data_IF_007156409011
#
_entry.id   IF_007156409011
#
_cell.length_a   1.000
_cell.length_b   1.000
_cell.length_c   1.000
_cell.angle_alpha   90.00
_cell.angle_beta   90.00
_cell.angle_gamma   90.00
#
_symmetry.space_group_name_H-M   'P 1'
#
loop_
_entity.id
_entity.type
_entity.pdbx_description
1 polymer ?
#
# COMPACT_ATOMS: atom_id res chain seq x y z
N UNK A 1 26.90 -30.79 17.38
CA UNK A 1 26.90 -30.45 15.62
C UNK A 1 26.09 -29.14 16.13
N UNK A 2 26.38 -27.84 15.75
CA UNK A 2 26.05 -26.40 16.07
C UNK A 2 25.11 -26.38 14.54
N UNK A 3 24.27 -25.83 15.31
CA UNK A 3 22.80 -25.35 14.03
C UNK A 3 23.42 -23.96 14.21
N UNK A 4 23.75 -23.77 12.72
CA UNK A 4 23.59 -22.63 12.61
C UNK A 4 22.41 -21.63 12.25
N UNK A 5 22.38 -20.83 13.04
CA UNK A 5 21.07 -20.01 12.72
C UNK A 5 20.69 -19.49 11.39
N UNK A 6 20.38 -20.05 11.04
CA UNK A 6 20.22 -19.19 9.54
C UNK A 6 19.09 -17.99 9.90
N UNK A 7 19.81 -16.69 9.36
CA UNK A 7 19.11 -15.63 9.94
C UNK A 7 18.47 -15.21 8.88
N UNK A 8 16.77 -15.72 9.26
CA UNK A 8 15.60 -15.30 8.46
C UNK A 8 15.21 -14.39 8.59
N UNK A 9 16.35 -13.20 7.18
CA UNK A 9 15.09 -11.92 7.09
C UNK A 9 13.69 -12.10 6.33
N UNK A 10 13.01 -11.59 6.81
CA UNK A 10 11.08 -11.47 6.90
C UNK A 10 11.15 -10.62 5.46
N UNK A 11 10.59 -10.59 3.85
CA UNK A 11 9.86 -10.07 2.97
C UNK A 11 8.93 -9.28 3.11
N UNK A 12 8.85 -7.91 3.11
CA UNK A 12 7.96 -6.72 2.85
C UNK A 12 7.47 -6.97 1.59
N UNK A 13 6.06 -7.36 1.31
CA UNK A 13 5.96 -7.16 -0.42
C UNK A 13 4.85 -5.91 -0.11
N UNK A 14 4.70 -5.55 -1.22
CA UNK A 14 3.70 -4.45 -1.87
C UNK A 14 2.12 -5.13 -1.41
N UNK A 15 1.50 -4.48 -0.33
CA UNK A 15 -0.25 -5.35 -0.18
C UNK A 15 -0.02 -6.26 1.11
N UNK A 16 1.10 -6.17 1.81
CA UNK A 16 1.60 -6.46 3.17
C UNK A 16 0.43 -6.24 4.00
N UNK A 17 -0.09 -6.64 5.01
CA UNK A 17 -0.44 -5.94 6.37
C UNK A 17 0.96 -5.11 7.07
N UNK A 18 0.29 -3.48 7.70
CA UNK A 18 1.16 -3.13 8.52
C UNK A 18 0.14 -2.58 9.52
N UNK A 19 0.69 -3.35 10.67
CA UNK A 19 -0.23 -3.45 12.14
C UNK A 19 0.56 -2.49 12.50
N UNK A 20 0.22 -0.57 12.89
CA UNK A 20 0.39 0.03 13.58
C UNK A 20 -0.07 -0.58 14.92
N UNK A 21 0.88 -0.65 15.87
CA UNK A 21 0.32 -0.69 17.56
C UNK A 21 0.83 0.18 18.65
N UNK A 22 -0.20 0.43 19.44
CA UNK A 22 0.14 1.05 20.84
C UNK A 22 0.00 0.45 21.87
N UNK A 23 1.50 0.39 22.57
CA UNK A 23 1.67 -0.94 23.76
C UNK A 23 1.46 -0.42 24.99
N UNK A 24 0.77 0.84 25.19
CA UNK A 24 0.41 1.90 26.46
C UNK A 24 -1.30 1.71 26.48
N UNK A 25 -1.94 1.90 24.95
CA UNK A 25 -3.37 1.28 25.30
C UNK A 25 -4.00 0.34 24.59
N UNK A 26 -3.03 -0.85 24.49
CA UNK A 26 -3.42 -2.20 23.45
C UNK A 26 -4.53 -1.57 22.44
N UNK A 27 -4.51 -0.92 21.98
CA UNK A 27 -5.54 -0.87 20.46
C UNK A 27 -4.10 -1.15 19.38
N UNK A 28 -4.53 -1.59 18.16
CA UNK A 28 -4.23 -2.04 16.77
C UNK A 28 -4.92 -1.43 15.86
N UNK A 29 -4.26 -0.57 14.93
CA UNK A 29 -4.78 -0.20 13.65
C UNK A 29 -4.03 -0.91 12.45
N UNK A 30 -4.93 -1.14 11.62
CA UNK A 30 -4.55 -2.57 10.32
C UNK A 30 -4.65 -1.57 9.04
N UNK A 31 -3.36 -1.26 8.52
CA UNK A 31 -3.16 -0.78 7.03
C UNK A 31 -2.32 -1.85 5.94
N UNK A 32 -2.15 -1.19 4.59
CA UNK A 32 -1.00 -2.06 3.90
C UNK A 32 0.44 -1.36 3.33
N UNK A 33 0.94 -2.41 3.35
CA UNK A 33 2.11 -2.02 2.90
C UNK A 33 1.90 -1.19 1.10
N UNK A 34 2.38 -0.33 0.91
CA UNK A 34 1.85 0.18 -0.49
C UNK A 34 3.28 -0.33 -1.36
N UNK A 35 4.50 0.42 -1.60
CA UNK A 35 5.46 0.17 -2.14
C UNK A 35 7.15 0.15 -1.55
N UNK A 36 8.21 -0.18 -2.08
CA UNK A 36 9.16 -0.13 -1.32
C UNK A 36 10.26 1.27 -1.84
N UNK A 37 9.98 2.14 -1.22
CA UNK A 37 10.73 3.66 -1.26
C UNK A 37 12.17 4.23 -1.10
N UNK A 38 12.76 4.38 -1.66
CA UNK A 38 14.11 5.01 -1.07
C UNK A 38 14.11 6.09 -0.98
N UNK A 39 14.75 7.39 0.03
CA UNK A 39 14.99 8.72 -0.20
C UNK A 39 16.99 8.37 0.65
N UNK A 40 17.83 8.76 -0.14
CA UNK A 40 19.08 8.56 -0.27
C UNK A 40 19.36 7.35 -0.34
N UNK A 41 19.73 7.19 1.09
CA UNK A 41 20.59 5.59 1.49
C UNK A 41 19.05 4.92 2.24
N UNK A 42 18.69 5.53 2.40
CA UNK A 42 17.30 5.18 3.29
C UNK A 42 16.09 4.14 2.90
N UNK A 43 15.99 2.62 3.14
CA UNK A 43 14.62 2.65 3.02
C UNK A 43 13.46 2.61 3.60
N UNK A 44 12.49 2.65 2.70
CA UNK A 44 11.33 2.99 3.52
C UNK A 44 10.10 1.96 2.62
N UNK A 45 9.11 1.70 3.65
CA UNK A 45 7.54 1.68 3.49
C UNK A 45 6.93 2.69 3.05
N UNK A 46 6.51 2.85 1.82
CA UNK A 46 5.09 3.70 1.65
C UNK A 46 3.98 3.19 1.80
N UNK A 47 2.88 4.33 2.68
CA UNK A 47 1.76 3.49 2.87
C UNK A 47 0.73 4.84 2.69
N UNK A 48 -0.02 4.97 3.49
CA UNK A 48 -1.49 6.25 3.27
C UNK A 48 -0.87 6.94 4.68
N UNK A 49 -1.14 7.99 4.56
CA UNK A 49 -0.47 9.00 5.62
C UNK A 49 -1.86 8.63 6.86
N UNK A 50 -2.90 8.77 6.84
CA UNK A 50 -3.72 8.56 8.05
C UNK A 50 -3.50 7.44 8.47
N UNK A 51 -2.61 6.55 8.36
CA UNK A 51 -2.30 5.45 9.23
C UNK A 51 -0.52 5.81 10.45
N UNK A 52 -0.59 7.08 10.51
CA UNK A 52 0.24 7.39 11.11
C UNK A 52 -0.40 7.57 12.37
N UNK A 53 0.60 7.30 14.11
CA UNK A 53 0.17 7.58 15.03
C UNK A 53 1.58 7.95 15.65
N UNK A 54 1.38 9.41 16.35
CA UNK A 54 2.68 10.05 16.99
C UNK A 54 3.67 8.84 18.33
N UNK A 55 4.62 8.12 18.22
CA UNK A 55 5.35 7.35 18.95
C UNK A 55 5.17 5.68 18.66
N UNK A 56 4.17 5.43 17.54
CA UNK A 56 3.98 4.03 17.66
C UNK A 56 5.04 3.42 16.12
N UNK A 57 5.05 2.31 16.52
CA UNK A 57 5.75 1.36 15.39
C UNK A 57 5.31 0.26 14.84
N UNK A 58 5.39 0.22 13.37
CA UNK A 58 4.68 -0.96 12.74
C UNK A 58 5.25 -2.15 12.67
N UNK A 59 4.29 -3.01 12.53
CA UNK A 59 4.42 -4.62 12.61
C UNK A 59 4.43 -4.77 11.19
N UNK A 60 5.49 -6.20 11.02
CA UNK A 60 4.81 -6.88 9.51
C UNK A 60 3.89 -7.66 9.95
N UNK A 61 2.60 -7.83 8.92
CA UNK A 61 1.62 -8.48 9.43
C UNK A 61 1.38 -9.18 7.87
N UNK A 62 1.96 -10.58 7.76
CA UNK A 62 0.96 -10.89 6.69
C UNK A 62 -0.28 -11.22 6.42
N UNK A 63 -0.74 -11.24 5.13
CA UNK A 63 -1.96 -12.17 4.77
C UNK A 63 -2.71 -13.09 5.79
N UNK A 64 -3.85 -13.48 6.12
CA UNK A 64 -3.89 -14.37 6.89
C UNK A 64 -2.78 -14.74 8.16
N UNK A 65 -2.20 -14.08 8.36
CA UNK A 65 -2.18 -14.09 10.02
C UNK A 65 -2.53 -14.08 11.66
N UNK A 66 -2.29 -14.80 12.26
CA UNK A 66 -3.30 -14.45 13.29
C UNK A 66 -2.45 -14.09 14.44
N UNK A 67 -1.00 -13.98 14.37
CA UNK A 67 -0.05 -13.12 15.15
C UNK A 67 0.42 -12.01 14.56
N UNK A 68 0.10 -10.84 15.39
CA UNK A 68 -0.15 -9.79 15.30
C UNK A 68 1.39 -9.07 15.21
N UNK A 69 1.57 -9.47 16.05
CA UNK A 69 3.47 -8.13 16.53
C UNK A 69 4.65 -9.39 16.14
N UNK A 70 4.79 -10.25 15.39
CA UNK A 70 5.75 -10.93 15.06
C UNK A 70 6.97 -10.83 14.61
N UNK A 71 6.98 -9.14 14.27
CA UNK A 71 7.87 -8.60 13.69
C UNK A 71 8.23 -6.71 13.77
N UNK A 72 8.90 -6.03 13.82
CA UNK A 72 8.59 -4.55 14.29
C UNK A 72 9.22 -4.67 12.71
N UNK A 73 9.02 -3.56 12.15
CA UNK A 73 9.57 -2.72 10.75
C UNK A 73 10.19 -1.55 10.81
N UNK A 74 9.59 -0.83 11.71
CA UNK A 74 10.13 1.25 12.65
C UNK A 74 8.65 1.77 12.29
N UNK A 75 9.55 3.03 12.39
CA UNK A 75 8.04 3.82 12.79
C UNK A 75 8.19 5.10 11.42
N UNK A 76 6.74 5.31 11.23
CA UNK A 76 6.78 6.50 10.19
C UNK A 76 7.62 7.68 10.56
N UNK A 77 8.03 8.07 9.72
CA UNK A 77 8.86 9.42 9.71
C UNK A 77 8.12 10.87 9.54
N UNK A 78 7.57 10.67 8.03
CA UNK A 78 6.81 11.49 7.12
C UNK A 78 5.54 11.18 7.02
N UNK A 79 4.48 12.03 6.97
CA UNK A 79 2.84 11.99 6.65
C UNK A 79 2.45 12.94 6.33
N UNK A 80 1.57 13.00 5.11
CA UNK A 80 0.91 13.89 4.97
C UNK A 80 -0.46 13.67 5.16
N UNK A 81 -1.86 14.69 5.04
CA UNK A 81 -2.76 14.37 5.26
C UNK A 81 -3.92 15.75 4.93
N UNK A 82 -2.95 16.70 3.79
CA UNK A 82 -3.68 17.52 3.66
C UNK A 82 -3.98 17.91 2.27
N UNK A 83 -2.78 17.89 1.70
CA UNK A 83 -2.79 17.61 -0.27
C UNK A 83 -3.00 16.65 -0.54
N UNK A 84 -2.26 15.40 0.21
CA UNK A 84 -2.29 14.45 -0.40
C UNK A 84 -2.80 12.79 1.37
N UNK A 85 -2.95 11.63 1.37
CA UNK A 85 -2.70 11.24 1.94
C UNK A 85 -1.44 9.92 1.74
N UNK A 86 -0.67 10.21 2.35
CA UNK A 86 0.74 9.15 2.04
C UNK A 86 1.84 9.48 3.76
N UNK A 87 2.44 8.64 3.51
CA UNK A 87 3.07 8.29 4.69
C UNK A 87 4.13 7.42 4.35
N UNK A 88 5.39 7.27 5.15
CA UNK A 88 6.97 6.66 4.84
C UNK A 88 6.71 6.06 6.22
N UNK A 89 7.23 4.53 6.49
CA UNK A 89 7.56 4.13 7.19
C UNK A 89 8.86 3.83 7.31
N UNK A 90 10.14 4.09 7.99
CA UNK A 90 11.27 3.83 8.56
C UNK A 90 11.63 2.52 8.23
N UNK A 91 12.49 1.56 7.79
CA UNK A 91 13.08 0.23 8.07
C UNK A 91 14.10 0.48 8.66
N UNK A 92 13.61 -0.02 10.19
CA UNK A 92 15.35 0.31 11.24
C UNK A 92 15.33 -1.37 11.71
N UNK A 93 14.52 -2.05 11.11
CA UNK A 93 14.79 -3.61 11.51
C UNK A 93 15.43 -4.65 10.70
N UNK A 94 16.81 -4.73 10.99
CA UNK A 94 17.83 -5.56 10.09
C UNK A 94 16.82 -7.36 9.57
N UNK A 95 15.88 -7.87 10.19
CA UNK A 95 15.39 -9.17 10.40
C UNK A 95 13.90 -8.91 9.45
N UNK A 96 13.97 -7.59 8.50
CA UNK A 96 12.99 -7.55 7.41
C UNK A 96 13.57 -6.40 6.64
N UNK A 97 13.58 -7.06 5.08
CA UNK A 97 13.65 -6.81 3.63
C UNK A 97 12.83 -6.45 2.73
N UNK A 98 12.38 -4.51 2.60
CA UNK A 98 11.38 -4.64 1.41
C UNK A 98 11.77 -5.20 -0.02
N UNK A 99 10.72 -5.76 -0.66
CA UNK A 99 11.17 -5.80 -1.90
C UNK A 99 10.22 -5.56 -3.30
N UNK A 100 11.01 -5.12 -4.39
CA UNK A 100 10.11 -4.83 -5.50
C UNK A 100 9.18 -5.08 -6.26
N UNK A 101 7.97 -5.65 -5.29
CA UNK A 101 7.17 -7.08 -5.50
C UNK A 101 6.16 -6.86 -5.06
N UNK A 102 4.34 -7.40 -5.43
CA UNK A 102 3.17 -7.16 -4.89
C UNK A 102 2.84 -8.28 -4.33
N UNK A 103 2.33 -8.85 -3.63
CA UNK A 103 1.52 -10.03 -2.53
C UNK A 103 0.66 -10.29 -3.48
N UNK A 104 0.57 -11.65 -4.10
CA UNK A 104 -0.24 -11.92 -4.98
C UNK A 104 -1.04 -13.46 -4.26
N UNK A 105 -0.67 -13.60 -3.45
CA UNK A 105 -1.01 -15.05 -2.52
C UNK A 105 -1.80 -16.43 -2.60
N UNK A 106 -3.07 -15.90 -2.85
CA UNK A 106 -4.01 -16.55 -3.58
C UNK A 106 -4.10 -17.15 -4.88
N UNK A 107 -3.50 -16.32 -5.70
CA UNK A 107 -3.11 -17.02 -7.01
C UNK A 107 -2.12 -17.77 -7.12
N UNK A 108 -2.49 -19.29 -7.55
CA UNK A 108 -1.68 -20.66 -7.68
C UNK A 108 -0.08 -20.39 -8.07
N UNK A 109 -0.64 -19.64 -9.39
CA UNK A 109 0.21 -19.15 -10.37
C UNK A 109 1.10 -18.27 -10.16
N UNK A 110 0.72 -16.91 -9.87
CA UNK A 110 1.72 -15.66 -9.67
C UNK A 110 1.26 -15.33 -8.21
N UNK A 111 2.00 -16.38 -7.00
CA UNK A 111 1.91 -16.02 -6.03
C UNK A 111 2.47 -13.94 -5.66
N UNK A 112 3.43 -13.79 -6.07
CA UNK A 112 4.33 -12.57 -6.05
C UNK A 112 4.35 -12.02 -7.36
N UNK A 113 4.00 -10.84 -7.48
CA UNK A 113 4.14 -10.04 -8.96
C UNK A 113 5.07 -8.74 -8.95
N UNK A 114 5.85 -8.80 -10.05
CA UNK A 114 7.28 -7.81 -9.76
C UNK A 114 6.74 -6.46 -10.47
N UNK A 115 6.97 -5.33 -9.72
CA UNK A 115 6.74 -3.83 -9.70
C UNK A 115 8.01 -3.43 -11.35
N UNK A 116 7.95 -3.58 -12.18
CA UNK A 116 8.30 -3.04 -13.11
C UNK A 116 8.65 -1.65 -13.59
N UNK A 117 7.44 -0.66 -13.41
CA UNK A 117 7.68 0.49 -13.46
C UNK A 117 6.73 1.13 -12.57
N UNK A 118 6.42 2.29 -13.12
CA UNK A 118 5.21 3.17 -12.07
C UNK A 118 4.39 3.85 -13.29
N UNK A 119 4.15 2.96 -14.37
CA UNK A 119 4.08 4.13 -15.90
C UNK A 119 2.26 4.21 -15.39
N UNK A 120 1.40 5.52 -14.93
CA UNK A 120 0.11 5.47 -14.83
C UNK A 120 -0.92 5.50 -15.67
N UNK A 121 -1.80 4.93 -15.54
CA UNK A 121 -2.94 4.48 -16.85
C UNK A 121 -3.42 5.72 -16.68
N UNK A 122 -3.74 6.48 -17.84
CA UNK A 122 -4.11 7.60 -18.16
C UNK A 122 -6.01 7.90 -19.46
N UNK A 123 -6.44 7.01 -18.45
CA UNK A 123 -7.87 6.58 -19.14
C UNK A 123 -8.76 6.42 -18.71
N UNK A 124 -10.16 6.95 -18.48
CA UNK A 124 -11.13 6.27 -18.01
C UNK A 124 -11.53 4.77 -18.46
N UNK A 125 -11.95 3.87 -17.79
CA UNK A 125 -12.14 2.58 -18.23
C UNK A 125 -10.80 1.52 -18.02
N UNK A 126 -10.12 2.65 -17.69
CA UNK A 126 -8.47 1.63 -17.79
C UNK A 126 -8.99 0.71 -16.50
N UNK A 127 -8.38 -0.74 -16.48
CA UNK A 127 -8.34 -1.81 -15.71
C UNK A 127 -7.26 -1.73 -14.72
N UNK A 128 -7.90 -0.96 -13.42
CA UNK A 128 -6.60 -1.37 -12.06
C UNK A 128 -7.20 -2.55 -11.26
N UNK A 129 -5.81 -2.96 -10.53
CA UNK A 129 -6.07 -3.70 -9.57
C UNK A 129 -5.46 -3.26 -7.79
N UNK A 130 -5.95 -4.01 -7.14
CA UNK A 130 -5.31 -3.53 -5.41
C UNK A 130 -4.57 -4.80 -5.55
N UNK A 131 -3.77 -4.88 -4.38
CA UNK A 131 -3.37 -6.16 -3.47
C UNK A 131 -2.95 -5.07 -1.91
N UNK A 132 -3.88 -5.64 -1.14
CA UNK A 132 -4.33 -4.94 0.15
C UNK A 132 -4.44 -6.32 1.06
N UNK A 133 -4.11 -6.23 2.31
CA UNK A 133 -4.22 -6.84 3.90
C UNK A 133 -5.41 -7.82 3.80
N UNK A 134 -7.16 -6.85 3.33
CA UNK A 134 -8.25 -7.58 4.03
C UNK A 134 -8.82 -8.10 2.42
N UNK A 135 -8.90 -7.17 1.55
CA UNK A 135 -9.63 -7.36 0.09
C UNK A 135 -8.74 -8.36 -0.59
N UNK A 136 -7.56 -8.57 -0.49
CA UNK A 136 -6.06 -9.39 -0.89
C UNK A 136 -6.27 -8.46 -2.08
N UNK A 137 -5.90 -9.26 -3.35
CA UNK A 137 -6.01 -8.58 -5.09
C UNK A 137 -7.66 -8.75 -5.10
N UNK A 138 -8.08 -7.46 -5.51
CA UNK A 138 -9.10 -7.03 -6.25
C UNK A 138 -8.90 -6.04 -7.56
N UNK A 139 -9.72 -6.27 -8.21
CA UNK A 139 -9.73 -5.76 -9.97
C UNK A 139 -10.65 -4.76 -10.06
N UNK A 140 -10.73 -3.63 -10.89
CA UNK A 140 -11.62 -2.71 -11.29
C UNK A 140 -11.36 -1.99 -11.94
N UNK A 141 -12.34 -0.55 -12.32
CA UNK A 141 -12.21 0.54 -13.45
C UNK A 141 -12.09 1.39 -12.93
N UNK A 142 -11.06 2.40 -13.32
CA UNK A 142 -11.12 3.99 -13.25
C UNK A 142 -12.52 4.69 -13.82
N UNK A 143 -12.74 5.42 -13.16
CA UNK A 143 -14.01 6.29 -13.12
C UNK A 143 -13.22 7.57 -13.35
N UNK A 144 -13.00 8.00 -12.55
CA UNK A 144 -12.37 9.46 -13.00
C UNK A 144 -11.08 9.90 -12.67
N UNK A 145 -10.12 10.26 -13.50
CA UNK A 145 -8.50 10.74 -13.59
C UNK A 145 -8.70 12.81 -12.64
N UNK A 146 -7.99 12.99 -12.32
CA UNK A 146 -7.98 14.01 -11.73
C UNK A 146 -9.15 14.13 -10.59
N UNK A 147 -9.45 13.72 -9.80
CA UNK A 147 -10.48 13.70 -8.87
C UNK A 147 -10.23 14.56 -7.80
N UNK A 148 -10.53 15.34 -6.54
CA UNK A 148 -10.40 15.65 -5.19
C UNK A 148 -11.77 15.65 -4.29
N UNK A 149 -11.05 15.15 -3.32
CA UNK A 149 -11.75 14.56 -2.06
C UNK A 149 -11.59 15.31 -0.80
N UNK A 150 -12.53 15.17 0.00
CA UNK A 150 -12.28 16.19 1.19
C UNK A 150 -11.16 15.63 1.89
N UNK A 151 -10.18 15.92 2.77
CA UNK A 151 -8.71 15.63 3.48
C UNK A 151 -9.49 15.16 4.54
N UNK A 152 -8.64 13.96 5.58
CA UNK A 152 -8.95 13.66 6.67
C UNK A 152 -9.11 14.60 7.94
N UNK A 153 -8.47 15.97 7.27
CA UNK A 153 -8.04 17.10 8.93
C UNK A 153 -9.34 17.94 8.78
N UNK A 154 -10.44 17.80 7.71
CA UNK A 154 -11.59 18.87 7.30
C UNK A 154 -10.81 19.99 6.73
N UNK A 155 -9.92 20.49 6.73
CA UNK A 155 -9.37 21.42 6.60
C UNK A 155 -8.64 21.31 4.65
N UNK A 156 -8.40 20.38 4.42
CA UNK A 156 -7.94 20.17 3.29
C UNK A 156 -8.44 19.94 2.11
N UNK A 157 -7.78 19.15 0.82
CA UNK A 157 -8.54 19.08 -0.33
C UNK A 157 -6.90 17.48 -0.82
N UNK A 158 -7.66 16.34 -1.31
CA UNK A 158 -6.75 15.67 -1.54
C UNK A 158 -6.62 16.32 -3.38
N UNK A 159 -6.08 16.43 -3.93
CA UNK A 159 -6.15 16.71 -4.99
C UNK A 159 -5.44 15.42 -6.22
N UNK A 160 -5.60 15.67 -7.20
CA UNK A 160 -5.22 14.54 -8.15
C UNK A 160 -5.32 12.95 -7.88
N UNK A 161 -6.66 12.67 -7.43
CA UNK A 161 -6.76 11.63 -7.21
C UNK A 161 -7.68 10.50 -8.24
N UNK A 162 -7.23 9.40 -8.29
CA UNK A 162 -8.06 8.35 -9.17
C UNK A 162 -9.07 7.90 -8.16
N UNK A 163 -10.48 8.25 -9.29
CA UNK A 163 -11.63 7.35 -8.60
C UNK A 163 -11.27 6.30 -9.44
N UNK A 164 -11.43 4.92 -8.32
CA UNK A 164 -11.68 4.02 -9.36
C UNK A 164 -12.97 2.76 -8.33
N UNK A 165 -13.70 1.92 -9.61
CA UNK A 165 -14.53 0.94 -8.88
C UNK A 165 -14.05 -0.31 -8.59
N UNK A 166 -13.58 -0.50 -7.48
CA UNK A 166 -13.40 -1.40 -6.89
C UNK A 166 -13.39 -1.98 -5.37
N UNK A 167 -13.46 -3.34 -5.17
CA UNK A 167 -13.83 -4.02 -3.73
C UNK A 167 -12.54 -3.83 -2.66
N UNK A 168 -13.05 -3.08 -1.63
CA UNK A 168 -11.99 -2.40 -0.80
C UNK A 168 -12.32 -3.23 0.65
N UNK A 169 -11.85 -2.73 1.93
CA UNK A 169 -12.37 -2.83 3.10
C UNK A 169 -11.69 -2.26 3.84
N UNK A 170 -12.09 -1.89 5.26
CA UNK A 170 -11.23 -0.88 6.38
C UNK A 170 -10.01 -2.05 6.40
N UNK A 171 -9.23 -0.91 6.76
CA UNK A 171 -7.52 -1.60 6.72
C UNK A 171 -7.09 -1.76 5.66
N UNK A 172 -7.33 -1.41 4.56
CA UNK A 172 -6.39 -1.63 2.76
C UNK A 172 -5.87 -0.62 2.58
N UNK A 173 -6.38 0.72 3.41
CA UNK A 173 -5.63 1.59 3.27
C UNK A 173 -3.78 1.78 2.79
N UNK A 174 -3.40 2.43 2.14
CA UNK A 174 -2.05 2.35 1.76
C UNK A 174 -1.47 1.09 0.92
N UNK A 175 -2.28 0.44 0.84
CA UNK A 175 -2.48 -0.69 -0.32
C UNK A 175 -1.92 -0.56 -1.80
N UNK A 176 -0.93 -1.04 -2.62
CA UNK A 176 -0.43 -1.05 -3.91
C UNK A 176 -2.18 -0.96 -4.95
N UNK A 177 -1.79 0.27 -6.01
CA UNK A 177 -2.85 0.12 -6.78
C UNK A 177 -1.80 -0.42 -7.96
N UNK A 178 -2.15 -0.83 -8.79
CA UNK A 178 -1.63 -1.14 -9.86
C UNK A 178 -2.24 -1.83 -11.40
N UNK A 179 -1.56 -1.69 -12.67
CA UNK A 179 -2.12 -1.91 -13.99
C UNK A 179 -1.40 -3.45 -14.36
N UNK A 180 -1.41 -4.72 -14.51
CA UNK A 180 -0.82 -5.67 -15.35
C UNK A 180 -0.06 -5.70 -16.36
N UNK A 181 0.86 -5.93 -16.78
CA UNK A 181 1.78 -5.86 -18.14
C UNK A 181 1.05 -7.47 -18.94
N UNK A 182 1.02 -7.59 -19.95
CA UNK A 182 0.73 -8.55 -20.74
C UNK A 182 1.08 -9.93 -20.26
N UNK A 183 2.42 -10.08 -19.32
CA UNK A 183 2.81 -11.55 -19.38
C UNK A 183 2.13 -11.72 -17.70
N UNK A 184 1.47 -10.80 -17.11
CA UNK A 184 1.24 -11.01 -16.12
C UNK A 184 1.01 -11.20 -14.98
N UNK A 185 2.71 -11.65 -14.46
CA UNK A 185 3.16 -11.94 -13.33
C UNK A 185 4.20 -10.24 -13.37
N UNK A 186 4.28 -9.50 -14.50
CA UNK A 186 4.77 -7.86 -14.33
C UNK A 186 3.87 -6.90 -13.75
N UNK A 187 3.92 -5.65 -13.31
CA UNK A 187 3.14 -5.01 -12.90
C UNK A 187 3.50 -3.59 -13.12
N UNK A 188 2.85 -2.57 -13.44
CA UNK A 188 3.13 -1.11 -13.33
C UNK A 188 2.53 -0.67 -12.58
N UNK A 189 3.18 0.31 -11.48
CA UNK A 189 3.04 0.39 -9.91
C UNK A 189 1.93 1.69 -10.54
N UNK A 190 0.81 2.61 -9.85
CA UNK A 190 -0.26 3.61 -10.38
C UNK A 190 -0.48 4.24 -8.88
N UNK A 191 -0.16 3.67 -7.64
CA UNK A 191 -0.56 4.63 -6.80
C UNK A 191 -0.99 3.75 -5.47
N UNK A 192 -1.29 4.40 -4.52
CA UNK A 192 -1.72 3.46 -3.33
C UNK A 192 -3.42 3.61 -2.72
N UNK A 193 -3.58 3.27 -2.39
CA UNK A 193 -5.05 3.10 -1.62
C UNK A 193 -5.07 4.28 -0.70
N UNK A 194 -6.09 5.17 -0.38
CA UNK A 194 -6.25 6.17 0.08
C UNK A 194 -7.60 6.37 1.07
N UNK A 195 -8.68 5.89 0.54
CA UNK A 195 -10.17 6.01 1.06
C UNK A 195 -10.73 5.36 0.33
N UNK A 196 -12.15 4.83 0.76
CA UNK A 196 -13.06 4.08 0.02
C UNK A 196 -14.67 4.36 0.74
N UNK A 197 -15.35 4.85 -0.23
CA UNK A 197 -16.74 5.09 0.22
C UNK A 197 -18.02 3.74 -0.40
N UNK A 198 -19.18 3.76 -0.42
CA UNK A 198 -19.64 2.82 -1.11
C UNK A 198 -19.13 1.23 -1.42
N UNK A 199 -20.03 0.37 -0.31
CA UNK A 199 -18.94 -0.74 -0.13
C UNK A 199 -20.54 -1.24 -1.20
N UNK A 200 -19.97 -2.16 -1.53
CA UNK A 200 -20.00 -3.22 -2.99
C UNK A 200 -21.83 -3.92 -2.06
N UNK A 201 -23.18 -3.66 -3.01
CA UNK A 201 -23.96 -3.78 -2.61
C UNK A 201 -24.51 -5.04 -3.49
N UNK A 202 -24.60 -6.47 -2.82
CA UNK A 202 -24.93 -7.12 -3.50
C UNK A 202 -23.97 -7.67 -4.74
N UNK A 203 -22.82 -7.51 -4.53
CA UNK A 203 -21.84 -8.01 -5.90
C UNK A 203 -21.47 -6.64 -6.70
N UNK A 204 -21.91 -5.44 -6.29
CA UNK A 204 -21.92 -4.51 -7.49
C UNK A 204 -21.16 -3.27 -7.26
N UNK A 205 -19.67 -3.79 -7.82
CA UNK A 205 -19.01 -2.54 -7.60
C UNK A 205 -18.88 -1.39 -8.49
N UNK A 206 -19.93 -1.11 -9.26
CA UNK A 206 -19.75 0.34 -9.94
C UNK A 206 -20.58 1.14 -9.01
N UNK A 207 -20.87 0.78 -7.86
CA UNK A 207 -21.03 1.80 -7.10
C UNK A 207 -19.67 2.04 -5.58
N UNK A 208 -18.68 1.41 -5.68
CA UNK A 208 -17.76 1.83 -5.10
C UNK A 208 -16.91 2.73 -5.49
N UNK A 209 -16.25 3.44 -4.50
CA UNK A 209 -15.38 4.65 -5.12
C UNK A 209 -14.30 4.35 -3.81
N UNK A 210 -13.62 3.92 -5.03
CA UNK A 210 -11.95 4.26 -4.34
C UNK A 210 -11.10 4.88 -4.77
N UNK A 211 -10.59 5.76 -3.42
CA UNK A 211 -9.49 7.02 -3.91
C UNK A 211 -8.37 6.17 -3.77
N UNK A 212 -7.56 6.45 -4.91
CA UNK A 212 -6.29 6.38 -5.35
C UNK A 212 -5.43 7.74 -5.28
N UNK A 213 -4.34 7.18 -4.08
CA UNK A 213 -3.11 8.72 -4.41
C UNK A 213 -2.27 8.30 -5.88
N UNK A 214 -2.23 8.90 -6.59
CA UNK A 214 -0.91 8.25 -7.63
C UNK A 214 -0.13 8.62 -7.83
N UNK A 215 0.48 7.56 -7.97
CA UNK A 215 2.25 7.38 -8.18
C UNK A 215 3.14 8.84 -8.26
N UNK A 216 2.72 8.77 -9.40
CA UNK A 216 3.25 10.06 -10.27
C UNK A 216 2.72 11.69 -9.45
N UNK A 217 1.88 11.70 -9.14
CA UNK A 217 1.48 13.16 -8.07
C UNK A 217 2.10 13.14 -6.78
N UNK A 218 2.50 11.56 -6.13
CA UNK A 218 3.37 11.48 -4.94
C UNK A 218 4.99 11.16 -5.38
N UNK A 219 5.52 11.22 -6.23
CA UNK A 219 6.87 11.11 -6.56
C UNK A 219 7.04 13.16 -7.11
N UNK A 220 6.02 13.44 -7.46
CA UNK A 220 6.20 14.57 -7.70
C UNK A 220 6.23 15.87 -6.21
N UNK A 221 5.66 15.39 -5.55
CA UNK A 221 5.46 16.21 -4.29
C UNK A 221 6.49 15.63 -3.27
N UNK A 222 7.19 14.67 -3.13
CA UNK A 222 8.14 14.31 -1.87
C UNK A 222 9.51 13.86 -2.89
N UNK A 223 9.34 13.57 -3.56
CA UNK A 223 10.98 13.25 -4.35
C UNK A 223 11.33 12.05 -4.29
N UNK A 224 10.78 11.15 -3.83
CA UNK A 224 11.15 9.38 -2.99
C UNK A 224 11.31 8.96 -4.82
N UNK A 225 12.51 8.36 -4.46
CA UNK A 225 12.36 6.96 -5.99
C UNK A 225 11.89 5.71 -5.19
N UNK A 226 11.01 5.04 -6.35
CA UNK A 226 10.42 4.13 -5.98
C UNK A 226 11.17 2.68 -6.54
N UNK A 227 11.50 1.77 -5.74
CA UNK A 227 12.27 0.56 -5.97
C UNK A 227 11.57 -0.35 -6.75
N UNK A 228 11.93 -0.79 -8.54
CA UNK A 228 11.23 -1.77 -9.10
C UNK A 228 12.49 -2.97 -9.12
N UNK A 229 11.85 -3.53 -9.67
CA UNK A 229 12.43 -5.05 -10.04
C UNK A 229 12.78 -4.52 -11.45
N UNK A 230 14.62 -5.41 -11.60
CA UNK A 230 15.46 -5.21 -12.84
C UNK A 230 14.89 -6.48 -13.67
#
# INVERSE_FOLDING_TARGET
MKLENRNIVERILAGDGLLRYNDINRTGEECSAGFWARVANFSYIATAGHCFEKDVYFYLFPWNSSDFKKIRIGRMLSHYLDTMDFGLVYISNKNVSPVPSIRNTDSIQYKELLIKDHIVVSSNGAHLCISALKSHVKCGYVKALSGFAEAINEDGLFENIFVVSMHALEGDSGGPVFSYKQNLIHTSLNGIISSGYGYDINGDINNAIIEVMPIDFILNRTGINVVTAN
#
